data_IF_107607728240
#
_entry.id   IF_107607728240
#
_cell.length_a   1.000
_cell.length_b   1.000
_cell.length_c   1.000
_cell.angle_alpha   90.00
_cell.angle_beta   90.00
_cell.angle_gamma   90.00
#
_symmetry.space_group_name_H-M   'P 1'
#
loop_
_entity.id
_entity.type
_entity.pdbx_description
1 polymer ?
#
# COMPACT_ATOMS: atom_id res chain seq x y z
N UNK A 1 25.60 9.30 -26.39
CA UNK A 1 24.45 9.57 -25.49
C UNK A 1 24.37 8.74 -24.50
N UNK A 2 24.60 9.66 -23.50
CA UNK A 2 24.40 8.58 -21.99
C UNK A 2 23.27 8.23 -21.90
N UNK A 3 22.84 6.71 -21.79
CA UNK A 3 21.83 5.82 -21.03
C UNK A 3 21.41 6.08 -19.79
N UNK A 4 20.61 7.52 -19.67
CA UNK A 4 20.41 7.42 -18.25
C UNK A 4 19.40 6.27 -17.99
N UNK A 5 19.80 5.16 -17.24
CA UNK A 5 19.12 3.93 -16.67
C UNK A 5 17.85 4.61 -15.71
N UNK A 6 16.79 5.02 -16.41
CA UNK A 6 15.60 5.66 -15.84
C UNK A 6 15.09 4.54 -15.01
N UNK A 7 15.99 4.73 -13.51
CA UNK A 7 14.76 4.43 -12.73
C UNK A 7 13.42 4.16 -11.89
N UNK A 8 12.87 3.09 -11.71
CA UNK A 8 11.39 3.03 -11.25
C UNK A 8 11.10 4.35 -9.74
N UNK A 9 10.14 4.62 -9.98
CA UNK A 9 9.63 5.83 -8.67
C UNK A 9 8.28 5.72 -8.07
N UNK A 10 8.48 5.22 -7.03
CA UNK A 10 7.36 4.46 -6.35
C UNK A 10 6.82 5.96 -5.17
N UNK A 11 5.40 6.56 -5.75
CA UNK A 11 5.19 7.31 -4.50
C UNK A 11 4.10 6.70 -3.29
N UNK A 12 5.14 6.78 -2.01
CA UNK A 12 4.49 6.52 -0.90
C UNK A 12 3.56 7.45 -0.16
N UNK A 13 2.40 7.56 0.06
CA UNK A 13 0.63 8.14 0.11
C UNK A 13 0.36 7.52 1.68
N UNK A 14 0.24 8.69 2.28
CA UNK A 14 -0.98 8.06 3.57
C UNK A 14 -2.23 7.35 3.80
N UNK A 15 -2.49 6.79 4.50
CA UNK A 15 -4.14 6.34 4.47
C UNK A 15 -5.09 6.75 4.79
N UNK A 16 -5.12 8.37 5.30
CA UNK A 16 -5.80 9.46 5.71
C UNK A 16 -6.64 9.83 5.21
N UNK A 17 -6.12 9.67 3.46
CA UNK A 17 -6.21 10.70 2.60
C UNK A 17 -7.95 10.76 2.16
N UNK A 18 -9.00 11.67 2.21
CA UNK A 18 -10.48 11.34 1.20
C UNK A 18 -10.53 10.82 0.17
N UNK A 19 -11.27 10.54 -0.30
CA UNK A 19 -11.92 10.12 -1.68
C UNK A 19 -11.45 11.02 -3.00
N UNK A 20 -11.52 12.44 -2.67
CA UNK A 20 -11.47 13.59 -3.42
C UNK A 20 -9.47 13.90 -3.44
N UNK A 21 -9.43 13.81 -2.55
CA UNK A 21 -6.96 13.81 -2.72
C UNK A 21 -7.12 12.63 -3.30
N UNK A 22 -7.84 11.25 -3.09
CA UNK A 22 -7.01 9.68 -3.93
C UNK A 22 -7.93 10.00 -5.23
N UNK A 23 -8.64 10.73 -5.35
CA UNK A 23 -9.06 10.61 -6.72
C UNK A 23 -7.74 11.96 -7.97
N UNK A 24 -7.41 13.16 -7.04
CA UNK A 24 -6.01 13.42 -7.57
C UNK A 24 -5.13 13.08 -8.08
N UNK A 25 -4.79 12.23 -6.93
CA UNK A 25 -3.18 11.39 -6.65
C UNK A 25 -3.60 10.47 -7.88
N UNK A 26 -4.40 9.87 -7.97
CA UNK A 26 -4.54 8.68 -8.94
C UNK A 26 -4.38 9.16 -10.64
N UNK A 27 -4.91 10.56 -10.50
CA UNK A 27 -5.43 11.29 -12.28
C UNK A 27 -3.86 11.92 -12.21
N UNK A 28 -2.89 12.21 -11.50
CA UNK A 28 -1.88 12.80 -11.41
C UNK A 28 -0.93 11.21 -11.92
N UNK A 29 -0.77 10.38 -11.23
CA UNK A 29 -0.26 9.14 -11.63
C UNK A 29 -0.18 8.62 -13.04
N UNK A 30 -1.61 8.59 -13.38
CA UNK A 30 -1.78 8.45 -14.48
C UNK A 30 -1.46 9.54 -15.91
N UNK A 31 -1.82 10.73 -15.70
CA UNK A 31 -0.71 11.60 -16.37
C UNK A 31 0.86 11.34 -16.46
N UNK A 32 1.28 11.19 -15.41
CA UNK A 32 2.80 11.07 -15.74
C UNK A 32 3.47 9.49 -15.51
N UNK A 33 2.22 8.61 -15.54
CA UNK A 33 2.65 7.08 -15.51
C UNK A 33 2.64 6.20 -16.26
N UNK A 34 1.50 6.60 -17.28
CA UNK A 34 0.97 6.04 -18.31
C UNK A 34 1.19 6.46 -20.06
N UNK A 35 1.25 5.92 -20.72
CA UNK A 35 1.19 6.20 -22.64
C UNK A 35 0.02 6.96 -22.57
N UNK A 36 -0.17 7.22 -24.17
CA UNK A 36 -1.21 7.75 -24.67
C UNK A 36 -2.45 6.45 -24.74
N UNK A 37 -2.40 5.32 -24.82
CA UNK A 37 -3.06 4.21 -24.71
C UNK A 37 -3.10 3.64 -23.59
N UNK A 38 -2.87 4.73 -21.88
CA UNK A 38 -3.83 4.20 -21.15
C UNK A 38 -2.72 3.54 -19.95
N UNK A 39 -2.20 2.18 -20.92
CA UNK A 39 -1.11 1.82 -20.33
C UNK A 39 -0.07 2.30 -19.35
N UNK A 40 0.06 1.27 -18.10
CA UNK A 40 1.37 1.91 -17.38
C UNK A 40 2.81 1.78 -18.00
N UNK A 41 3.49 2.74 -18.21
CA UNK A 41 5.14 2.37 -18.51
C UNK A 41 5.86 1.64 -17.74
N UNK A 42 5.79 1.49 -16.92
CA UNK A 42 6.42 0.97 -15.62
C UNK A 42 7.65 1.56 -15.00
N UNK A 43 7.21 2.97 -15.15
CA UNK A 43 8.38 4.09 -14.64
C UNK A 43 7.85 4.38 -13.47
N UNK A 44 6.78 4.30 -12.82
CA UNK A 44 6.04 5.11 -11.79
C UNK A 44 5.37 3.99 -11.06
N UNK A 45 5.07 3.98 -9.99
CA UNK A 45 4.03 3.19 -8.93
C UNK A 45 3.85 3.64 -8.01
N UNK A 46 3.00 3.44 -6.93
CA UNK A 46 2.77 4.08 -5.72
C UNK A 46 2.72 2.36 -4.96
N UNK A 47 3.06 3.59 -3.44
CA UNK A 47 3.28 2.07 -2.31
C UNK A 47 1.72 2.81 -1.24
N UNK A 48 1.36 2.02 -1.34
CA UNK A 48 -0.35 2.30 -0.25
C UNK A 48 -0.07 1.08 0.88
N UNK A 49 -0.01 1.60 2.30
CA UNK A 49 0.20 3.20 2.41
C UNK A 49 1.25 3.78 3.67
N UNK A 50 1.18 5.29 3.98
CA UNK A 50 2.51 4.94 5.46
C UNK A 50 1.55 4.58 6.52
N UNK A 51 2.08 5.04 7.40
CA UNK A 51 1.33 5.55 8.78
C UNK A 51 -0.19 5.97 8.61
N UNK A 52 -0.75 6.27 9.68
CA UNK A 52 -1.99 6.71 10.10
C UNK A 52 -1.82 7.74 11.32
N UNK A 53 -2.64 8.77 11.06
CA UNK A 53 -2.72 9.86 12.11
C UNK A 53 -3.53 9.59 13.16
N UNK A 54 -4.81 8.87 12.93
CA UNK A 54 -6.00 7.87 13.42
C UNK A 54 -5.60 7.76 14.64
N UNK A 55 -5.83 7.82 16.04
CA UNK A 55 -5.63 7.31 17.22
C UNK A 55 -7.20 6.76 17.78
N UNK A 56 -7.99 6.47 16.66
CA UNK A 56 -9.50 5.25 17.13
C UNK A 56 -9.19 4.20 17.90
N UNK A 57 -8.16 3.83 17.14
CA UNK A 57 -8.23 2.23 17.48
C UNK A 57 -7.08 2.28 18.82
N UNK A 58 -6.56 2.89 18.94
CA UNK A 58 -5.90 2.66 20.18
C UNK A 58 -6.53 3.75 21.50
N UNK A 59 -7.68 4.46 21.38
CA UNK A 59 -8.11 5.63 22.49
C UNK A 59 -8.33 4.74 23.80
N UNK A 60 -7.82 5.52 24.41
CA UNK A 60 -7.69 4.81 26.15
C UNK A 60 -6.58 3.97 26.41
N UNK A 61 -5.85 3.41 25.47
CA UNK A 61 -4.69 2.54 25.81
C UNK A 61 -3.28 3.62 25.88
N UNK A 62 -2.31 3.02 26.90
CA UNK A 62 -1.81 3.58 27.27
C UNK A 62 -0.23 4.23 26.13
N UNK A 63 -0.10 5.22 25.80
CA UNK A 63 0.65 6.02 25.05
C UNK A 63 0.10 5.99 23.62
N UNK A 64 -1.33 6.19 24.00
CA UNK A 64 -2.22 6.47 22.77
C UNK A 64 -2.33 8.32 22.11
N UNK A 65 -1.38 8.68 23.07
CA UNK A 65 -1.51 10.56 22.65
C UNK A 65 -0.41 10.53 21.82
N UNK A 66 0.51 9.73 22.02
CA UNK A 66 2.22 10.02 21.53
C UNK A 66 1.79 10.99 19.75
N UNK A 67 2.99 11.61 19.96
CA UNK A 67 2.84 12.22 18.30
C UNK A 67 3.90 11.87 17.33
N UNK A 68 3.39 11.51 16.14
CA UNK A 68 3.94 10.21 15.03
C UNK A 68 3.12 9.49 14.68
N UNK A 69 3.26 8.66 13.47
CA UNK A 69 2.62 7.78 12.92
C UNK A 69 2.00 6.48 13.46
N UNK A 70 0.83 6.26 13.91
CA UNK A 70 0.24 4.93 14.13
C UNK A 70 0.79 3.92 13.03
N UNK A 71 1.28 2.59 12.99
CA UNK A 71 1.82 1.56 12.33
C UNK A 71 0.58 0.44 13.36
N UNK A 72 1.11 -1.10 12.49
CA UNK A 72 0.62 -2.18 12.72
C UNK A 72 -0.70 -2.40 12.31
N UNK A 73 -1.46 -3.36 12.86
CA UNK A 73 -3.14 -3.93 12.83
C UNK A 73 -4.12 -2.66 12.54
N UNK A 74 -3.53 -1.43 13.10
CA UNK A 74 -4.78 0.22 12.60
C UNK A 74 -5.02 0.31 11.66
N UNK A 75 -3.66 -0.05 10.86
CA UNK A 75 -3.76 0.79 9.37
C UNK A 75 -4.62 -0.36 8.29
N UNK A 76 -4.45 -1.35 8.54
CA UNK A 76 -4.82 -2.81 7.37
C UNK A 76 -6.71 -1.94 6.74
N UNK A 77 -7.16 -1.43 7.36
CA UNK A 77 -8.63 -1.31 6.54
C UNK A 77 -8.45 0.23 5.97
N UNK A 78 -7.79 1.37 6.27
CA UNK A 78 -7.67 2.05 6.07
C UNK A 78 -7.07 1.83 4.85
N UNK A 79 -5.43 1.39 4.49
CA UNK A 79 -5.04 0.92 3.70
C UNK A 79 -5.24 0.34 2.85
N UNK A 80 -6.42 -0.77 2.68
CA UNK A 80 -6.95 -1.65 1.63
C UNK A 80 -7.84 -0.62 1.13
N UNK A 81 -8.82 -0.14 1.74
CA UNK A 81 -9.57 1.24 1.10
C UNK A 81 -8.72 1.93 0.37
N UNK A 82 -7.76 2.77 0.46
CA UNK A 82 -6.48 4.02 -0.25
C UNK A 82 -6.51 2.52 -2.12
N UNK A 83 -5.90 1.21 -1.74
CA UNK A 83 -5.77 -0.16 -2.67
C UNK A 83 -6.81 0.14 -3.93
N UNK A 84 -7.88 -0.38 -2.65
CA UNK A 84 -9.36 -0.88 -3.63
C UNK A 84 -9.57 0.73 -5.00
N UNK A 85 -9.75 1.93 -4.02
CA UNK A 85 -9.30 3.29 -5.04
C UNK A 85 -8.55 3.80 -5.76
N UNK A 86 -7.41 2.82 -5.20
CA UNK A 86 -6.27 3.43 -6.44
C UNK A 86 -6.55 2.55 -7.65
N UNK A 87 -6.47 1.58 -7.41
CA UNK A 87 -6.99 0.13 -7.92
C UNK A 87 -8.04 0.51 -9.45
N UNK A 88 -9.20 1.24 -8.85
CA UNK A 88 -10.33 1.28 -9.58
C UNK A 88 -10.22 2.62 -10.49
N UNK A 89 -9.12 3.40 -9.97
CA UNK A 89 -8.82 4.88 -10.86
C UNK A 89 -7.77 4.12 -11.83
N UNK A 90 -6.35 3.61 -11.37
CA UNK A 90 -5.51 3.66 -12.31
C UNK A 90 -5.51 2.17 -12.93
N UNK A 91 -6.21 1.35 -12.75
CA UNK A 91 -6.47 0.53 -14.02
C UNK A 91 -5.58 -1.04 -13.50
N UNK A 92 -5.69 -2.02 -14.11
CA UNK A 92 -4.74 -3.12 -14.07
C UNK A 92 -3.25 -3.50 -14.12
N UNK A 93 -3.07 -2.28 -14.66
CA UNK A 93 -1.51 -2.55 -15.72
C UNK A 93 -0.56 -1.39 -14.46
N UNK A 94 -1.19 -0.71 -13.56
CA UNK A 94 -0.52 0.38 -13.09
C UNK A 94 0.08 -0.38 -11.34
N UNK A 95 1.67 -0.07 -11.36
CA UNK A 95 1.93 -0.82 -10.10
C UNK A 95 1.93 -0.29 -8.98
N UNK A 96 0.94 -1.28 -7.54
CA UNK A 96 0.64 -0.93 -6.57
C UNK A 96 1.16 -1.65 -5.04
N UNK A 97 1.97 -1.34 -4.90
CA UNK A 97 2.67 -2.16 -3.51
C UNK A 97 1.77 -1.59 -2.66
N UNK A 98 1.18 -2.77 -1.97
CA UNK A 98 0.25 -2.90 -0.75
C UNK A 98 0.96 -3.22 0.66
N UNK A 99 1.19 -1.93 1.93
CA UNK A 99 1.96 -1.67 2.95
C UNK A 99 0.79 -1.16 3.86
N UNK A 100 0.98 -1.77 5.46
CA UNK A 100 0.08 -1.62 6.16
C UNK A 100 -0.57 -2.46 7.25
N UNK A 101 -0.64 -3.01 8.31
CA UNK A 101 -1.29 -4.23 9.10
C UNK A 101 -1.16 -5.45 8.40
N UNK A 102 -0.26 -5.73 7.99
CA UNK A 102 -0.17 -6.88 7.88
C UNK A 102 0.72 -8.03 8.87
N UNK A 103 -0.17 -8.45 9.59
CA UNK A 103 0.36 -9.32 10.55
C UNK A 103 0.08 -11.02 10.26
N UNK A 104 -0.38 -11.27 9.06
CA UNK A 104 -0.81 -12.33 9.20
C UNK A 104 -1.34 -12.79 7.61
N UNK A 105 -0.68 -14.20 7.08
CA UNK A 105 -0.87 -14.88 6.05
C UNK A 105 -2.53 -14.27 5.32
N UNK A 106 -3.63 -14.18 5.88
CA UNK A 106 -4.98 -13.54 5.60
C UNK A 106 -4.50 -12.15 5.29
N UNK A 107 -3.79 -11.37 6.01
CA UNK A 107 -3.44 -9.51 6.05
C UNK A 107 -3.13 -9.82 4.36
N UNK A 108 -2.01 -10.53 4.03
CA UNK A 108 -1.21 -10.09 2.84
C UNK A 108 -2.26 -10.41 2.09
N UNK A 109 -2.67 -11.53 2.07
CA UNK A 109 -4.37 -12.33 0.88
C UNK A 109 -4.94 -11.01 1.00
N UNK A 110 -5.49 -10.31 1.66
CA UNK A 110 -6.66 -9.12 1.74
C UNK A 110 -5.52 -8.10 1.18
N UNK A 111 -4.67 -7.65 1.54
CA UNK A 111 -3.70 -6.55 0.15
C UNK A 111 -3.86 -6.63 -0.78
N UNK A 112 -3.84 -8.70 -1.36
CA UNK A 112 -3.60 -8.43 -2.96
C UNK A 112 -5.39 -8.77 -4.09
N UNK A 113 -6.36 -9.14 -3.00
CA UNK A 113 -7.64 -8.85 -2.85
C UNK A 113 -8.01 -7.71 -3.19
N UNK A 114 -7.81 -6.52 -2.35
CA UNK A 114 -7.93 -5.05 -2.31
C UNK A 114 -7.39 -4.44 -3.55
N UNK A 115 -6.29 -4.96 -4.25
CA UNK A 115 -6.06 -4.40 -5.51
C UNK A 115 -4.20 -4.37 -5.72
N UNK A 116 -3.61 -4.74 -5.11
CA UNK A 116 -2.12 -4.06 -4.62
C UNK A 116 -1.64 -5.42 -5.59
N UNK A 117 -0.32 -5.45 -6.58
CA UNK A 117 0.07 -6.36 -7.16
C UNK A 117 1.72 -7.19 -6.56
N UNK A 118 1.69 -6.20 -5.33
CA UNK A 118 2.92 -7.00 -4.08
C UNK A 118 2.83 -6.11 -3.00
N UNK A 119 3.11 -7.52 -1.64
CA UNK A 119 2.60 -6.81 -0.31
C UNK A 119 4.02 -6.27 0.48
N UNK A 120 4.18 -5.32 0.95
CA UNK A 120 5.34 -4.75 2.05
C UNK A 120 5.36 -4.91 3.20
N UNK A 121 6.08 -5.64 4.10
CA UNK A 121 5.93 -5.82 5.88
C UNK A 121 6.78 -5.18 6.47
N UNK A 122 6.52 -4.30 7.68
CA UNK A 122 6.95 -3.60 8.21
C UNK A 122 6.93 -4.25 10.17
N UNK A 123 5.86 -3.39 10.34
CA UNK A 123 5.61 -3.59 12.00
C UNK A 123 5.46 -5.47 12.22
N UNK A 124 4.36 -5.85 11.34
CA UNK A 124 4.42 -7.48 11.46
C UNK A 124 5.71 -8.25 11.42
N UNK A 125 6.54 -7.57 10.96
CA UNK A 125 8.12 -8.11 10.22
C UNK A 125 8.95 -8.20 12.13
N UNK A 126 8.38 -6.59 13.33
CA UNK A 126 9.19 -6.85 14.33
C UNK A 126 8.82 -7.66 15.22
N UNK A 127 6.97 -8.25 14.96
CA UNK A 127 6.71 -9.16 16.22
C UNK A 127 7.01 -10.26 15.90
N UNK A 128 6.84 -10.69 14.59
CA UNK A 128 6.74 -12.32 14.73
C UNK A 128 7.92 -12.60 13.02
N UNK A 129 8.75 -11.63 13.52
CA UNK A 129 10.42 -12.47 12.38
C UNK A 129 9.94 -12.64 11.34
N UNK A 130 10.39 -13.41 10.46
CA UNK A 130 10.77 -13.97 9.20
C UNK A 130 9.76 -15.21 8.83
N UNK A 131 9.04 -15.92 10.14
CA UNK A 131 8.28 -16.77 10.23
C UNK A 131 7.05 -16.03 9.48
N UNK A 132 6.30 -14.64 9.72
CA UNK A 132 5.82 -13.72 9.07
C UNK A 132 5.75 -14.00 7.30
N UNK A 133 7.16 -13.91 6.99
CA UNK A 133 7.11 -13.54 5.33
C UNK A 133 7.16 -14.73 4.75
N UNK A 134 7.45 -16.12 5.55
CA UNK A 134 7.16 -17.44 5.09
C UNK A 134 5.23 -17.72 5.26
N UNK A 135 4.53 -17.68 6.25
CA UNK A 135 3.53 -17.82 5.97
C UNK A 135 2.79 -16.74 5.13
N UNK A 136 3.00 -15.24 4.46
CA UNK A 136 2.39 -14.48 3.48
C UNK A 136 2.55 -14.89 2.64
N UNK A 137 3.80 -15.50 2.24
CA UNK A 137 4.26 -16.56 0.79
C UNK A 137 3.43 -17.36 0.72
N UNK A 138 2.99 -18.32 1.55
CA UNK A 138 2.22 -19.72 1.56
C UNK A 138 1.02 -19.22 1.07
N UNK A 139 0.38 -18.46 1.89
CA UNK A 139 -0.99 -17.94 1.52
C UNK A 139 -1.23 -17.36 0.15
N UNK A 140 0.00 -16.28 -0.26
CA UNK A 140 -0.53 -15.08 -1.17
C UNK A 140 -0.40 -17.10 -2.66
N UNK A 141 0.49 -18.13 -2.03
CA UNK A 141 0.20 -19.24 -3.29
C UNK A 141 -0.81 -19.95 -3.40
N UNK A 142 -1.25 -20.69 -2.10
CA UNK A 142 -2.31 -20.92 -2.43
C UNK A 142 -4.21 -20.04 -2.26
N UNK A 143 -3.96 -18.61 -2.27
CA UNK A 143 -5.16 -17.97 -2.90
C UNK A 143 -5.06 -17.46 -4.47
N UNK A 144 -4.14 -17.79 -5.40
CA UNK A 144 -3.95 -18.10 -6.58
C UNK A 144 -4.34 -19.34 -7.27
#
# INVERSE_FOLDING_TARGET
QRHVKQSPVFLKIAPDLDDAQIGVIAATLQRYGCGADGQAHGRLGVIATNTTLSRDAVKGLQHADETGGLSGAPVLEASNRVIRQLRAALGKSFPIVGVGGILSGADAVSKIAAGADVVQIYTGLIYKGSALVREAAQALKAAR
#
